data_IF_398222582449
#
_entry.id   IF_398222582449
#
_cell.length_a   1.000
_cell.length_b   1.000
_cell.length_c   1.000
_cell.angle_alpha   90.00
_cell.angle_beta   90.00
_cell.angle_gamma   90.00
#
_symmetry.space_group_name_H-M   'P 1'
#
loop_
_entity.id
_entity.type
_entity.pdbx_description
1 polymer ?
#
# COMPACT_ATOMS: atom_id res chain seq x y z
N UNK A 1 23.29 2.74 26.89
CA UNK A 1 22.94 1.98 26.74
C UNK A 1 21.54 1.76 25.98
N UNK A 2 20.87 2.25 25.08
CA UNK A 2 19.71 2.37 24.71
C UNK A 2 19.16 0.67 24.18
N UNK A 3 18.53 0.12 24.90
CA UNK A 3 18.12 -0.78 24.24
C UNK A 3 16.94 -0.91 23.31
N UNK A 4 17.27 -1.10 22.07
CA UNK A 4 16.20 -0.83 20.98
C UNK A 4 15.14 -1.86 21.14
N UNK A 5 14.00 -1.95 21.58
CA UNK A 5 13.29 -2.97 21.53
C UNK A 5 12.83 -3.09 20.35
N UNK A 6 13.18 -4.39 19.89
CA UNK A 6 13.09 -5.11 18.04
C UNK A 6 11.58 -5.21 18.08
N UNK A 7 10.96 -4.07 17.44
CA UNK A 7 9.42 -3.91 17.12
C UNK A 7 9.24 -5.69 16.53
N UNK A 8 8.20 -5.55 16.95
CA UNK A 8 7.99 -7.38 16.24
C UNK A 8 7.17 -7.07 15.06
N UNK A 9 7.66 -8.12 14.39
CA UNK A 9 7.26 -8.18 12.94
C UNK A 9 5.70 -9.10 13.03
N UNK A 10 4.59 -8.09 12.42
CA UNK A 10 3.46 -8.21 11.82
C UNK A 10 3.42 -8.77 10.80
N UNK A 11 3.87 -8.58 9.51
CA UNK A 11 3.76 -8.97 8.47
C UNK A 11 5.09 -9.73 7.92
N UNK A 12 5.33 -10.56 7.65
CA UNK A 12 6.46 -11.14 6.21
C UNK A 12 5.86 -11.73 5.39
N UNK A 13 6.97 -10.80 4.01
CA UNK A 13 6.34 -11.36 2.65
C UNK A 13 7.84 -12.26 2.41
N UNK A 14 7.85 -13.36 1.70
CA UNK A 14 8.87 -13.62 1.40
C UNK A 14 8.72 -14.14 0.11
N UNK A 15 9.52 -14.23 -1.27
CA UNK A 15 9.38 -14.53 -2.39
C UNK A 15 8.19 -14.56 -3.30
N UNK A 16 7.30 -13.74 -3.28
CA UNK A 16 5.72 -13.84 -3.42
C UNK A 16 5.65 -13.62 -4.85
N UNK A 17 4.56 -14.52 -5.19
CA UNK A 17 4.76 -14.55 -6.99
C UNK A 17 2.95 -14.90 -7.25
N UNK A 18 2.68 -13.65 -7.89
CA UNK A 18 1.17 -13.80 -8.32
C UNK A 18 1.23 -13.76 -9.75
N UNK A 19 0.53 -14.57 -10.50
CA UNK A 19 0.05 -14.60 -11.85
C UNK A 19 -1.19 -14.51 -12.39
N UNK A 20 -1.57 -14.11 -13.72
CA UNK A 20 -2.64 -14.07 -14.08
C UNK A 20 -2.14 -14.72 -15.70
N UNK A 21 -3.74 -15.59 -15.45
CA UNK A 21 -3.79 -16.08 -17.10
C UNK A 21 -4.26 -15.63 -17.85
N UNK A 22 -4.19 -15.21 -18.90
CA UNK A 22 -4.83 -14.35 -19.98
C UNK A 22 -5.08 -15.08 -20.90
N UNK A 23 -5.92 -14.37 -22.21
CA UNK A 23 -6.06 -14.92 -23.62
C UNK A 23 -4.79 -14.53 -24.11
N UNK A 24 -3.95 -13.34 -23.96
CA UNK A 24 -2.73 -12.58 -24.50
C UNK A 24 -1.04 -13.68 -23.75
N UNK A 25 -1.44 -14.55 -23.04
CA UNK A 25 -0.55 -15.03 -22.21
C UNK A 25 -0.37 -15.33 -20.62
N UNK A 26 0.38 -15.82 -20.44
CA UNK A 26 0.51 -15.88 -18.51
C UNK A 26 1.35 -14.64 -18.16
N UNK A 27 0.94 -13.70 -17.29
CA UNK A 27 2.52 -12.60 -16.91
C UNK A 27 2.02 -12.45 -15.25
N UNK A 28 3.81 -12.40 -14.76
CA UNK A 28 3.85 -12.42 -13.50
C UNK A 28 3.60 -10.57 -12.96
N UNK A 29 2.28 -10.47 -12.57
CA UNK A 29 1.70 -8.73 -11.93
C UNK A 29 2.61 -8.84 -10.22
N UNK A 30 2.92 -10.31 -9.95
CA UNK A 30 4.19 -9.77 -8.65
C UNK A 30 5.30 -10.96 -8.98
N UNK A 31 6.54 -10.65 -8.98
CA UNK A 31 6.92 -11.18 -9.30
C UNK A 31 8.49 -10.90 -8.00
N UNK A 32 8.63 -12.68 -7.29
CA UNK A 32 9.55 -12.48 -6.49
C UNK A 32 9.96 -10.95 -5.31
N UNK A 33 8.64 -10.82 -4.59
CA UNK A 33 8.60 -9.87 -3.84
C UNK A 33 8.63 -10.28 -2.23
N UNK A 34 9.52 -9.59 -1.63
CA UNK A 34 9.97 -9.84 0.05
C UNK A 34 10.31 -8.25 0.15
N UNK A 35 9.56 -8.66 1.46
CA UNK A 35 9.23 -7.22 2.39
C UNK A 35 8.94 -7.93 3.81
N UNK A 36 8.95 -7.06 5.09
CA UNK A 36 8.39 -7.11 6.60
C UNK A 36 7.41 -5.97 7.03
N UNK A 37 6.69 -5.90 7.50
CA UNK A 37 6.07 -4.54 8.54
C UNK A 37 6.91 -4.92 9.80
N UNK A 38 6.66 -3.91 10.31
CA UNK A 38 6.51 -3.77 11.92
C UNK A 38 5.29 -3.19 12.89
N UNK A 39 5.21 -4.08 13.61
CA UNK A 39 4.17 -2.89 14.77
C UNK A 39 4.68 -1.50 14.60
N UNK A 40 3.63 -0.55 14.26
CA UNK A 40 3.17 0.74 14.17
C UNK A 40 4.39 1.40 13.36
N UNK A 41 4.88 0.69 12.52
CA UNK A 41 5.48 1.08 11.25
C UNK A 41 4.50 1.09 10.15
N UNK A 42 4.68 2.34 9.07
CA UNK A 42 4.00 2.67 7.97
C UNK A 42 5.27 2.48 7.05
N UNK A 43 4.98 1.48 5.95
CA UNK A 43 5.69 0.93 5.22
C UNK A 43 5.07 1.57 3.89
N UNK A 44 5.54 2.44 3.37
CA UNK A 44 4.74 2.57 1.89
C UNK A 44 5.19 1.85 0.60
N UNK A 45 4.39 1.48 -0.41
CA UNK A 45 4.68 0.60 -1.29
C UNK A 45 4.32 2.34 -2.74
N UNK A 46 5.30 2.25 -3.45
CA UNK A 46 5.65 3.17 -4.61
C UNK A 46 5.45 2.86 -5.86
N UNK A 47 5.42 3.15 -6.91
CA UNK A 47 5.59 3.24 -8.30
C UNK A 47 4.08 3.47 -9.18
N UNK A 48 4.50 3.25 -10.19
CA UNK A 48 2.93 3.83 -11.81
C UNK A 48 2.50 2.88 -11.85
N UNK A 49 1.43 3.35 -11.77
CA UNK A 49 0.37 2.66 -12.27
C UNK A 49 -0.11 1.35 -13.16
N UNK A 50 -0.42 -0.32 -12.79
CA UNK A 50 -0.42 -1.36 -13.36
C UNK A 50 0.85 -2.04 -12.92
N UNK A 51 2.23 -1.36 -11.61
CA UNK A 51 3.44 -2.09 -11.45
C UNK A 51 3.45 -3.46 -10.26
N UNK A 52 2.00 -3.58 -9.73
CA UNK A 52 1.36 -4.66 -9.45
C UNK A 52 1.61 -4.44 -7.62
N UNK A 53 1.17 -3.23 -7.42
CA UNK A 53 1.18 -2.92 -5.94
C UNK A 53 -0.10 -3.23 -5.12
N UNK A 54 -1.42 -3.22 -6.25
CA UNK A 54 -2.48 -3.47 -5.41
C UNK A 54 -2.89 -5.10 -6.04
N UNK A 55 -2.12 -5.64 -6.87
CA UNK A 55 -1.96 -7.01 -6.62
C UNK A 55 -0.89 -7.74 -5.53
N UNK A 56 -0.15 -7.17 -5.14
CA UNK A 56 0.47 -7.42 -3.85
C UNK A 56 -0.10 -7.49 -2.71
N UNK A 57 -0.96 -6.39 -2.87
CA UNK A 57 -2.05 -6.29 -1.24
C UNK A 57 -3.23 -6.98 -1.46
N UNK A 58 -3.91 -7.72 -2.47
CA UNK A 58 -5.19 -8.67 -3.02
C UNK A 58 -4.40 -10.00 -2.41
N UNK A 59 -3.04 -10.18 -2.79
CA UNK A 59 -2.10 -11.33 -2.14
C UNK A 59 -1.80 -11.76 -0.99
N UNK A 60 -1.98 -10.77 -0.27
CA UNK A 60 -1.60 -10.73 0.96
C UNK A 60 -3.05 -11.16 2.01
N UNK A 61 -4.19 -10.59 1.39
CA UNK A 61 -5.67 -10.29 2.09
C UNK A 61 -6.40 -11.95 1.07
N UNK A 62 -5.28 -12.46 -0.14
CA UNK A 62 -6.17 -13.85 -0.85
C UNK A 62 -7.01 -13.37 -1.39
N UNK A 63 -6.85 -12.04 -1.85
CA UNK A 63 -8.21 -11.88 -2.47
C UNK A 63 -8.04 -11.47 -4.07
N UNK A 64 -7.07 -12.13 -4.49
CA UNK A 64 -6.91 -11.95 -6.28
C UNK A 64 -8.02 -13.12 -6.55
N UNK A 65 -8.27 -12.83 -7.52
CA UNK A 65 -9.56 -13.49 -7.91
C UNK A 65 -8.56 -14.61 -8.73
N UNK A 66 -9.99 -15.92 -8.73
CA UNK A 66 -9.07 -17.18 -9.37
C UNK A 66 -10.27 -18.10 -10.07
N UNK A 67 -10.38 -18.40 -11.08
CA UNK A 67 -9.60 -17.16 -12.17
C UNK A 67 -9.52 -15.89 -12.26
N UNK A 68 -9.02 -15.00 -13.06
CA UNK A 68 -7.85 -15.54 -13.52
C UNK A 68 -6.45 -15.33 -13.04
N UNK A 69 -6.48 -15.15 -11.79
CA UNK A 69 -4.97 -14.58 -11.31
C UNK A 69 -5.06 -15.72 -10.24
N UNK A 70 -3.52 -16.03 -9.69
CA UNK A 70 -3.34 -17.24 -8.86
C UNK A 70 -2.20 -16.67 -8.35
N UNK A 71 -1.80 -17.51 -7.07
CA UNK A 71 0.01 -16.66 -6.08
C UNK A 71 0.13 -18.76 -6.35
N UNK A 72 1.15 -18.30 -6.87
CA UNK A 72 2.18 -19.72 -7.49
C UNK A 72 3.70 -19.56 -6.69
N UNK A 73 3.89 -18.97 -5.61
CA UNK A 73 5.06 -19.17 -5.23
C UNK A 73 4.91 -17.80 -3.56
N UNK A 74 6.25 -18.06 -2.82
CA UNK A 74 6.10 -17.18 -1.45
C UNK A 74 5.32 -18.11 -0.43
N UNK A 75 5.82 -17.11 0.83
CA UNK A 75 4.83 -17.19 1.90
C UNK A 75 4.34 -16.01 2.66
N UNK A 76 3.11 -16.23 3.44
CA UNK A 76 2.89 -14.82 3.75
C UNK A 76 2.43 -15.31 5.65
N UNK A 77 3.10 -14.58 6.04
CA UNK A 77 3.60 -14.74 7.32
C UNK A 77 2.48 -13.58 8.29
N UNK A 78 1.67 -13.73 8.98
CA UNK A 78 1.12 -12.75 9.79
C UNK A 78 0.91 -13.04 11.27
N UNK A 79 1.93 -12.15 11.71
CA UNK A 79 2.01 -12.62 13.21
C UNK A 79 1.93 -14.19 13.83
N UNK A 80 3.28 -14.89 12.50
CA UNK A 80 3.54 -16.51 12.51
C UNK A 80 2.84 -17.18 12.14
N UNK A 81 1.58 -16.60 11.73
CA UNK A 81 0.34 -17.92 11.28
C UNK A 81 0.49 -17.88 9.53
N UNK A 82 0.79 -18.73 8.99
CA UNK A 82 1.10 -18.54 7.62
C UNK A 82 -0.24 -18.55 6.65
N UNK A 83 -0.36 -17.56 6.10
CA UNK A 83 -1.58 -17.24 5.41
C UNK A 83 -2.43 -17.78 4.06
N UNK A 84 -1.09 -18.68 3.62
CA UNK A 84 -1.10 -19.16 2.50
C UNK A 84 -1.54 -20.54 2.65
N UNK A 85 -1.10 -20.95 4.15
CA UNK A 85 -1.36 -22.60 4.22
C UNK A 85 -2.84 -22.63 4.80
N UNK A 86 -3.61 -21.60 5.19
CA UNK A 86 -4.79 -21.40 5.81
C UNK A 86 -6.39 -22.12 4.98
N UNK A 87 -7.15 -22.54 5.10
CA UNK A 87 -8.46 -22.84 4.75
C UNK A 87 -9.04 -21.62 4.56
N UNK A 88 -10.19 -21.65 3.26
CA UNK A 88 -11.05 -20.25 3.55
C UNK A 88 -11.80 -20.00 4.42
N UNK A 89 -11.86 -21.03 5.41
CA UNK A 89 -13.25 -20.79 6.90
C UNK A 89 -11.37 -19.67 7.61
N UNK A 90 -10.92 -20.27 7.86
CA UNK A 90 -9.64 -19.90 9.13
C UNK A 90 -9.08 -18.21 7.99
N UNK A 91 -9.28 -18.47 6.33
CA UNK A 91 -9.11 -17.25 6.42
C UNK A 91 -9.74 -16.02 6.41
N UNK A 92 -11.40 -17.05 6.72
CA UNK A 92 -12.29 -15.31 6.43
C UNK A 92 -12.35 -14.63 8.20
N UNK A 93 -11.62 -15.78 8.87
CA UNK A 93 -11.48 -15.44 10.42
C UNK A 93 -10.50 -14.16 10.63
N UNK A 94 -9.21 -14.22 9.61
CA UNK A 94 -8.15 -13.41 9.49
C UNK A 94 -9.08 -12.02 9.06
N UNK A 95 -9.51 -12.24 7.69
CA UNK A 95 -10.02 -10.83 6.98
C UNK A 95 -10.87 -10.51 8.07
N UNK A 96 -10.59 -9.01 8.06
CA UNK A 96 -11.48 -8.05 9.10
C UNK A 96 -11.28 -7.84 10.64
N UNK A 97 -10.67 -8.50 10.93
CA UNK A 97 -10.07 -9.16 12.28
C UNK A 97 -8.65 -8.33 12.87
N UNK A 98 -7.55 -9.98 11.79
CA UNK A 98 -6.17 -9.79 12.13
C UNK A 98 -5.61 -8.40 11.31
N UNK A 99 -6.22 -8.65 10.10
CA UNK A 99 -5.78 -7.80 8.64
C UNK A 99 -7.05 -7.17 8.24
N UNK A 100 -6.96 -6.11 7.85
CA UNK A 100 -8.10 -5.43 7.02
C UNK A 100 -7.25 -4.24 6.29
N UNK A 101 -8.43 -4.01 5.21
CA UNK A 101 -8.37 -3.57 3.66
C UNK A 101 -8.71 -2.60 3.64
N UNK A 102 -8.53 -0.78 3.26
CA UNK A 102 -9.22 0.27 2.75
C UNK A 102 -8.97 -0.04 1.11
N UNK A 103 -9.98 -0.11 0.28
CA UNK A 103 -9.43 -0.11 -1.17
C UNK A 103 -9.65 1.32 -1.71
N UNK A 104 -9.11 1.52 -3.01
CA UNK A 104 -9.32 2.61 -3.79
C UNK A 104 -10.39 3.30 -3.94
N UNK A 105 -11.58 2.64 -3.81
CA UNK A 105 -13.15 2.78 -4.35
C UNK A 105 -13.65 2.93 -3.26
N UNK A 106 -14.22 3.93 -2.36
CA UNK A 106 -15.26 3.98 -1.15
C UNK A 106 -16.60 3.92 -1.88
N UNK A 107 -16.86 3.86 -2.70
CA UNK A 107 -18.48 3.92 -3.06
C UNK A 107 -18.76 2.28 -3.66
N UNK A 108 -17.53 1.26 -4.39
CA UNK A 108 -17.41 -0.59 -4.38
C UNK A 108 -17.16 -0.95 -3.32
N UNK A 109 -16.93 0.03 -1.99
CA UNK A 109 -16.64 -1.12 -0.56
C UNK A 109 -18.05 -0.67 -0.02
N UNK A 110 -18.67 -0.08 0.42
CA UNK A 110 -20.16 0.48 1.06
C UNK A 110 -20.78 -0.16 0.26
N UNK A 111 -22.23 -1.22 1.20
CA UNK A 111 -23.33 -1.50 0.86
C UNK A 111 -24.62 -0.52 0.35
N UNK A 112 -25.00 0.16 -0.92
CA UNK A 112 -25.60 0.59 -0.72
C UNK A 112 -26.76 0.94 -0.42
N UNK A 113 -27.33 -0.68 0.09
CA UNK A 113 -28.56 -0.68 0.65
C UNK A 113 -28.98 -1.02 1.84
N UNK A 114 -27.79 -0.66 2.44
CA UNK A 114 -27.38 -1.46 4.31
C UNK A 114 -26.73 0.22 4.86
N UNK A 115 -27.55 0.06 6.03
CA UNK A 115 -26.96 1.75 6.62
C UNK A 115 -25.84 1.29 7.16
N UNK A 116 -25.16 2.25 6.91
CA UNK A 116 -23.57 2.27 7.70
C UNK A 116 -23.48 1.46 9.00
N UNK A 117 -24.24 1.83 10.13
CA UNK A 117 -24.32 1.17 11.60
C UNK A 117 -24.00 -0.28 11.17
N UNK A 118 -24.98 -0.62 10.30
CA UNK A 118 -26.00 -2.03 10.48
C UNK A 118 -24.36 -2.50 9.68
N UNK A 119 -23.44 -2.04 8.71
CA UNK A 119 -22.41 -2.52 8.01
C UNK A 119 -21.44 -2.76 9.13
N UNK A 120 -21.09 -1.81 9.26
CA UNK A 120 -19.69 -2.36 10.55
C UNK A 120 -20.59 -2.77 11.65
N UNK A 121 -21.60 -3.29 12.05
CA UNK A 121 -22.22 -3.86 13.39
C UNK A 121 -22.07 -5.58 12.94
N UNK A 122 -22.11 -5.48 11.57
CA UNK A 122 -21.74 -6.99 10.70
C UNK A 122 -20.84 -7.40 11.25
N UNK A 123 -19.17 -6.16 10.60
CA UNK A 123 -17.71 -6.95 10.72
C UNK A 123 -17.96 -6.92 11.86
N UNK A 124 -18.18 -6.58 13.32
CA UNK A 124 -17.99 -6.69 14.50
C UNK A 124 -18.45 -8.38 14.55
N UNK A 125 -19.67 -8.51 14.40
CA UNK A 125 -19.96 -9.92 14.97
C UNK A 125 -19.87 -11.09 14.45
N UNK A 126 -19.50 -10.72 13.17
CA UNK A 126 -18.59 -11.64 12.09
C UNK A 126 -17.14 -12.25 13.17
N UNK A 127 -16.71 -11.49 14.44
CA UNK A 127 -15.33 -11.53 14.24
C UNK A 127 -15.24 -11.66 16.10
N UNK A 128 -16.14 -10.86 16.65
CA UNK A 128 -16.39 -11.02 18.17
C UNK A 128 -17.53 -11.74 19.11
N UNK A 129 -17.66 -12.42 20.08
CA UNK A 129 -18.88 -12.77 20.40
C UNK A 129 -19.42 -11.46 21.16
N UNK A 130 -20.14 -10.51 20.67
CA UNK A 130 -21.09 -9.29 21.32
C UNK A 130 -22.65 -9.10 20.65
N UNK A 131 -23.47 -8.80 21.39
CA UNK A 131 -25.36 -9.03 21.33
C UNK A 131 -24.68 -8.08 19.81
N UNK A 132 -26.20 -8.13 18.99
CA UNK A 132 -26.73 -6.57 18.36
C UNK A 132 -26.01 -5.24 19.20
N UNK A 133 -26.77 -5.26 20.32
CA UNK A 133 -26.59 -4.18 20.99
C UNK A 133 -25.07 -3.52 20.95
N UNK A 134 -24.16 -4.57 21.05
CA UNK A 134 -23.17 -4.06 21.68
C UNK A 134 -22.34 -3.91 20.78
N UNK A 135 -22.16 -4.49 19.59
CA UNK A 135 -21.65 -4.21 18.16
C UNK A 135 -22.24 -3.23 17.60
N UNK A 136 -23.53 -2.79 17.54
CA UNK A 136 -24.07 -1.10 17.70
C UNK A 136 -23.63 -0.08 18.56
N UNK A 137 -23.20 0.04 19.73
CA UNK A 137 -22.31 1.02 20.15
C UNK A 137 -20.97 0.52 19.72
N UNK A 138 -20.34 -0.11 19.42
CA UNK A 138 -19.05 -0.69 18.82
C UNK A 138 -18.84 0.51 17.45
N UNK A 139 -20.03 0.60 16.82
CA UNK A 139 -20.10 1.05 15.17
C UNK A 139 -20.13 2.67 15.40
N UNK A 140 -20.99 2.44 16.35
CA UNK A 140 -20.76 4.20 16.85
C UNK A 140 -19.23 4.91 17.26
N UNK A 141 -19.21 4.14 18.25
CA UNK A 141 -17.69 4.49 18.49
C UNK A 141 -17.10 4.64 17.43
N UNK A 142 -16.75 3.32 16.34
CA UNK A 142 -15.89 4.03 15.27
C UNK A 142 -16.64 4.76 14.82
N UNK A 143 -17.62 5.25 14.38
CA UNK A 143 -18.09 6.36 13.73
C UNK A 143 -17.15 7.59 14.70
N UNK A 144 -17.37 7.56 15.89
CA UNK A 144 -16.66 8.91 16.44
C UNK A 144 -15.65 8.61 16.91
N UNK A 145 -14.60 7.70 16.27
CA UNK A 145 -13.09 7.43 16.20
C UNK A 145 -12.83 8.36 14.69
N UNK A 146 -13.41 8.34 14.00
CA UNK A 146 -12.81 8.69 13.03
C UNK A 146 -13.81 10.21 12.33
N UNK A 147 -14.06 10.69 13.60
CA UNK A 147 -14.38 12.00 13.49
C UNK A 147 -15.63 12.47 12.67
N UNK A 148 -16.98 11.42 12.26
CA UNK A 148 -18.32 11.78 11.73
C UNK A 148 -19.25 12.49 12.58
N UNK A 149 -19.68 13.01 12.33
CA UNK A 149 -20.04 14.54 13.26
C UNK A 149 -21.56 13.50 13.43
N UNK A 150 -22.06 14.22 14.63
CA UNK A 150 -23.75 12.92 14.86
C UNK A 150 -23.57 11.48 14.54
N UNK A 151 -22.51 10.96 15.19
CA UNK A 151 -22.72 9.48 14.95
C UNK A 151 -23.35 8.55 15.26
N UNK A 152 -24.30 8.53 15.76
CA UNK A 152 -25.26 8.01 16.19
C UNK A 152 -26.50 8.09 15.30
N UNK A 153 -27.16 9.16 14.70
CA UNK A 153 -27.59 9.92 13.49
C UNK A 153 -27.25 8.79 12.40
N UNK A 154 -25.57 9.63 11.69
CA UNK A 154 -25.09 8.62 10.93
C UNK A 154 -24.89 7.56 10.49
N UNK A 155 -24.95 6.73 11.63
CA UNK A 155 -25.23 5.73 11.80
C UNK A 155 -26.30 4.47 10.93
N UNK A 156 -27.74 5.70 11.53
CA UNK A 156 -28.61 4.88 10.63
C UNK A 156 -28.62 5.67 9.05
N UNK A 157 -27.87 5.75 8.66
CA UNK A 157 -28.10 6.82 7.16
C UNK A 157 -27.40 5.75 6.20
N UNK A 158 -27.90 5.79 5.24
CA UNK A 158 -26.96 5.16 3.70
C UNK A 158 -26.34 5.36 3.50
N UNK A 159 -24.90 5.03 2.50
CA UNK A 159 -24.01 5.42 2.14
C UNK A 159 -24.33 6.90 1.47
N UNK A 160 -25.38 6.77 0.39
CA UNK A 160 -25.75 7.55 -0.76
C UNK A 160 -25.87 9.31 0.23
N UNK A 161 -26.53 9.43 1.45
CA UNK A 161 -26.99 10.24 2.14
C UNK A 161 -25.30 10.85 2.67
N UNK A 162 -24.41 10.43 2.52
CA UNK A 162 -23.16 10.88 3.04
C UNK A 162 -22.41 11.83 2.14
N UNK A 163 -21.66 12.98 2.44
CA UNK A 163 -20.52 13.33 1.53
C UNK A 163 -19.33 12.03 1.53
N UNK A 164 -18.66 12.60 0.26
CA UNK A 164 -17.30 11.60 -0.29
C UNK A 164 -16.12 11.46 1.17
N UNK A 165 -16.05 12.10 1.75
CA UNK A 165 -15.45 12.35 2.94
C UNK A 165 -15.83 11.59 4.04
N UNK A 166 -16.84 11.48 4.07
CA UNK A 166 -17.87 10.84 5.13
C UNK A 166 -18.13 9.76 5.31
N UNK A 167 -18.05 8.87 3.38
CA UNK A 167 -18.20 8.22 3.01
C UNK A 167 -16.82 6.57 3.17
N UNK A 168 -15.26 7.90 3.14
CA UNK A 168 -13.95 7.33 3.13
C UNK A 168 -14.05 7.05 4.76
N UNK A 169 -14.62 8.10 5.93
CA UNK A 169 -14.49 7.81 7.03
C UNK A 169 -15.30 6.89 7.50
N UNK A 170 -16.51 6.18 6.82
CA UNK A 170 -17.38 5.24 7.27
C UNK A 170 -16.38 4.11 7.02
N UNK A 171 -15.91 4.26 6.18
CA UNK A 171 -15.05 2.98 5.24
C UNK A 171 -13.88 2.15 6.38
N UNK A 172 -13.10 3.13 6.77
CA UNK A 172 -11.95 3.36 7.28
C UNK A 172 -12.41 2.75 9.27
N UNK A 173 -13.80 3.39 9.69
CA UNK A 173 -14.32 3.11 11.24
C UNK A 173 -14.79 1.28 10.77
N UNK A 174 -15.40 0.75 9.71
CA UNK A 174 -15.20 -0.32 9.15
C UNK A 174 -13.98 -1.47 8.91
N UNK A 175 -13.17 -0.63 8.19
CA UNK A 175 -11.93 -1.64 8.45
C UNK A 175 -11.11 -1.85 9.54
N UNK A 176 -11.39 -0.67 11.08
CA UNK A 176 -10.77 -0.65 12.15
C UNK A 176 -11.88 -1.17 13.14
N UNK A 177 -13.00 -1.39 12.98
CA UNK A 177 -14.19 -1.74 13.75
C UNK A 177 -13.38 -3.21 14.86
N UNK A 178 -12.61 -4.09 14.39
CA UNK A 178 -11.91 -5.58 14.79
C UNK A 178 -10.86 -4.95 16.10
N UNK A 179 -10.47 -3.82 15.09
CA UNK A 179 -8.40 -3.53 15.86
C UNK A 179 -7.88 -4.32 15.18
N UNK A 180 -7.23 -4.13 14.08
CA UNK A 180 -6.36 -5.02 13.64
C UNK A 180 -5.15 -4.80 13.39
N UNK A 181 -4.20 -6.12 13.64
CA UNK A 181 -2.37 -6.10 13.89
C UNK A 181 -1.99 -4.75 12.33
N UNK A 182 -2.82 -5.37 11.24
CA UNK A 182 -1.89 -4.48 10.00
C UNK A 182 -3.32 -4.18 9.20
N UNK A 183 -3.07 -2.73 8.74
CA UNK A 183 -4.31 -2.35 7.88
C UNK A 183 -3.18 -1.85 6.63
N UNK A 184 -4.01 -2.46 5.32
CA UNK A 184 -3.22 -2.25 4.17
C UNK A 184 -4.18 -0.80 3.59
N UNK A 185 -3.74 -0.48 3.32
CA UNK A 185 -4.70 1.27 2.51
C UNK A 185 -3.87 1.65 0.97
N UNK A 186 -4.74 0.99 -0.01
CA UNK A 186 -4.39 1.11 -1.20
C UNK A 186 -5.47 2.36 -1.75
N UNK A 187 -4.53 3.41 -2.15
CA UNK A 187 -4.85 4.57 -2.78
C UNK A 187 -5.97 5.32 -1.47
N UNK A 188 -6.01 5.39 -0.49
CA UNK A 188 -7.03 5.41 0.40
C UNK A 188 -7.61 6.96 -0.02
N UNK A 189 -6.78 7.94 -0.47
CA UNK A 189 -7.31 9.08 -1.06
C UNK A 189 -7.70 9.63 -2.38
N UNK A 190 -7.72 8.32 -3.28
CA UNK A 190 -8.17 8.66 -4.55
C UNK A 190 -9.64 9.27 -5.00
N UNK A 191 -9.58 9.72 -5.72
CA UNK A 191 -10.79 10.76 -5.93
C UNK A 191 -11.54 11.85 -4.95
N UNK A 192 -10.82 12.06 -3.88
CA UNK A 192 -10.93 13.40 -3.03
C UNK A 192 -9.78 14.49 -2.97
N UNK A 193 -10.89 15.89 -2.74
CA UNK A 193 -9.87 16.86 -3.07
C UNK A 193 -8.64 17.20 -1.60
N UNK A 194 -7.33 17.62 -2.79
CA UNK A 194 -6.85 17.68 -1.86
C UNK A 194 -6.57 18.19 -0.02
N UNK A 195 -7.20 18.52 0.32
CA UNK A 195 -7.80 19.04 1.97
C UNK A 195 -8.11 18.18 2.91
N UNK A 196 -9.27 17.72 2.00
CA UNK A 196 -9.70 16.27 2.35
C UNK A 196 -8.78 14.95 2.23
N UNK A 197 -7.87 15.01 1.30
CA UNK A 197 -6.74 14.12 1.82
C UNK A 197 -6.38 13.83 2.59
N UNK A 198 -5.38 15.27 3.15
CA UNK A 198 -4.25 15.39 3.82
C UNK A 198 -5.04 15.14 5.24
N UNK A 199 -6.66 15.65 5.60
CA UNK A 199 -7.43 15.38 6.92
C UNK A 199 -7.60 14.07 7.26
N UNK A 200 -8.05 12.90 6.08
CA UNK A 200 -7.96 11.22 5.85
C UNK A 200 -6.79 10.90 6.23
N UNK A 201 -5.73 11.32 5.78
CA UNK A 201 -3.95 10.50 6.12
C UNK A 201 -3.45 10.63 7.31
N UNK A 202 -3.86 12.17 7.96
CA UNK A 202 -3.34 12.26 9.24
C UNK A 202 -4.56 11.65 10.08
N UNK A 203 -5.72 11.34 10.16
CA UNK A 203 -6.60 10.50 10.96
C UNK A 203 -6.35 8.92 10.62
N UNK A 204 -5.54 8.33 9.56
CA UNK A 204 -5.70 6.93 9.53
C UNK A 204 -4.16 6.74 10.12
N UNK A 205 -3.07 7.74 10.35
CA UNK A 205 -1.82 8.01 10.68
C UNK A 205 -2.25 8.18 12.67
N UNK A 206 -2.88 8.79 12.99
CA UNK A 206 -3.27 8.88 14.42
C UNK A 206 -3.66 7.93 14.72
N UNK A 207 -5.05 6.94 14.10
CA UNK A 207 -5.06 6.09 14.71
C UNK A 207 -4.31 4.47 15.02
N UNK A 208 -3.47 4.70 13.51
CA UNK A 208 -2.30 3.85 13.17
C UNK A 208 -1.53 3.23 14.85
N UNK A 209 -1.15 5.02 15.24
CA UNK A 209 -0.60 5.06 16.66
C UNK A 209 -1.02 4.83 17.72
N UNK A 210 -2.56 5.27 17.65
CA UNK A 210 -3.36 4.69 18.63
C UNK A 210 -3.40 3.52 18.94
N UNK A 211 -3.64 2.70 17.90
CA UNK A 211 -3.99 1.16 18.00
C UNK A 211 -2.87 0.12 18.16
N UNK A 212 -1.02 0.92 17.95
CA UNK A 212 -0.05 0.41 17.45
C UNK A 212 0.07 -0.79 16.59
N UNK A 213 -0.66 -0.47 15.51
CA UNK A 213 -0.81 -1.43 14.03
C UNK A 213 -0.05 -1.55 13.43
N UNK A 214 0.12 -1.75 12.45
CA UNK A 214 1.17 -1.98 11.37
C UNK A 214 0.45 -1.25 10.03
N UNK A 215 0.74 -0.59 9.38
CA UNK A 215 0.12 -0.12 8.04
C UNK A 215 1.09 0.14 6.80
N UNK A 216 0.61 -0.37 6.00
CA UNK A 216 0.67 -0.72 4.60
C UNK A 216 0.09 0.40 3.44
N UNK A 217 1.20 1.65 3.54
CA UNK A 217 0.06 2.55 2.51
C UNK A 217 0.89 2.61 0.88
N UNK A 218 -0.26 2.04 0.24
CA UNK A 218 -0.22 2.11 -1.25
C UNK A 218 -0.28 3.37 -2.17
N UNK A 219 0.13 4.55 -2.78
CA UNK A 219 0.24 5.79 -3.04
C UNK A 219 0.91 5.72 -4.27
N UNK A 220 0.82 6.82 -4.73
CA UNK A 220 1.45 7.10 -5.81
C UNK A 220 2.00 8.50 -5.99
N UNK A 221 1.54 9.09 -5.01
CA UNK A 221 1.80 10.55 -4.38
C UNK A 221 3.30 10.16 -3.41
N UNK A 222 4.05 10.86 -3.80
CA UNK A 222 6.12 10.66 -2.66
C UNK A 222 5.83 11.86 -1.96
N UNK A 223 5.02 12.84 -2.26
CA UNK A 223 4.81 14.22 -0.93
C UNK A 223 4.25 13.50 0.19
N UNK A 224 3.19 12.79 0.00
CA UNK A 224 2.47 11.84 0.85
C UNK A 224 3.21 10.98 1.47
N UNK A 225 4.28 10.14 1.13
CA UNK A 225 5.15 9.24 1.72
C UNK A 225 6.27 9.96 2.16
N UNK A 226 6.96 11.40 1.65
CA UNK A 226 7.89 11.80 2.68
C UNK A 226 7.39 11.88 3.96
N UNK A 227 6.04 12.42 4.44
CA UNK A 227 5.45 13.29 5.31
C UNK A 227 5.03 12.02 6.58
N UNK A 228 4.44 10.53 5.65
CA UNK A 228 3.80 9.49 6.56
C UNK A 228 4.44 8.37 6.88
N UNK A 229 5.69 7.64 5.90
CA UNK A 229 6.17 6.73 6.02
C UNK A 229 7.37 6.45 6.79
N UNK A 230 7.95 5.22 7.38
CA UNK A 230 9.01 5.45 8.16
C UNK A 230 9.85 4.49 7.03
N UNK A 231 9.09 3.59 6.24
CA UNK A 231 10.07 3.53 4.80
C UNK A 231 9.28 3.12 3.73
N UNK A 232 10.26 2.84 2.34
CA UNK A 232 9.68 3.01 1.34
C UNK A 232 10.12 1.84 0.55
N UNK A 233 9.42 1.36 0.07
CA UNK A 233 9.44 -0.24 -1.12
C UNK A 233 9.10 0.50 -2.97
N UNK A 234 9.77 0.98 -3.73
CA UNK A 234 9.35 0.91 -5.16
C UNK A 234 9.12 0.28 -5.90
N UNK A 235 8.27 -0.55 -6.27
CA UNK A 235 7.82 -1.03 -7.15
C UNK A 235 7.81 -1.10 -8.85
N UNK A 236 8.53 -1.68 -10.22
CA UNK A 236 8.40 -1.80 -11.00
C UNK A 236 8.06 -2.22 -12.04
N UNK A 237 7.22 -2.75 -12.54
CA UNK A 237 6.84 -3.94 -13.24
C UNK A 237 6.96 -5.48 -12.80
N UNK A 238 6.53 -5.33 -11.79
CA UNK A 238 5.69 -6.66 -10.77
C UNK A 238 7.00 -7.00 -9.85
N UNK A 239 8.29 -6.35 -9.71
CA UNK A 239 9.17 -6.38 -8.79
C UNK A 239 9.57 -5.29 -8.15
N UNK A 240 10.10 -5.47 -6.72
CA UNK A 240 10.69 -4.19 -6.28
C UNK A 240 12.26 -3.98 -6.28
N UNK A 241 12.30 -2.88 -7.28
CA UNK A 241 13.19 -2.33 -7.63
C UNK A 241 14.17 -1.59 -6.70
N UNK A 242 13.93 -0.72 -5.52
CA UNK A 242 14.31 -0.22 -4.59
C UNK A 242 13.73 -0.36 -3.14
N UNK A 243 14.05 0.00 -1.92
CA UNK A 243 13.65 -0.13 -0.65
C UNK A 243 14.85 0.62 0.05
N UNK A 244 14.47 1.54 0.87
CA UNK A 244 15.54 2.11 2.00
C UNK A 244 14.46 3.14 2.99
N UNK A 245 14.54 3.20 4.09
CA UNK A 245 14.24 3.82 5.01
C UNK A 245 14.07 5.44 4.16
N UNK A 246 12.87 6.00 4.97
CA UNK A 246 12.23 7.25 4.02
C UNK A 246 13.51 8.61 3.82
N UNK A 247 13.88 8.68 4.73
CA UNK A 247 15.26 9.82 4.54
C UNK A 247 16.24 9.48 3.81
N UNK A 248 16.30 8.53 3.92
CA UNK A 248 17.85 7.30 3.24
C UNK A 248 17.39 7.58 1.98
N UNK A 249 16.39 6.97 0.88
CA UNK A 249 15.16 7.18 -0.41
C UNK A 249 15.53 8.23 -0.76
N UNK A 250 14.87 9.81 0.02
CA UNK A 250 14.63 10.55 -0.98
C UNK A 250 15.93 11.45 -0.96
N UNK A 251 17.44 11.51 -0.21
CA UNK A 251 18.29 11.62 0.05
C UNK A 251 19.59 11.71 -0.83
N UNK A 252 18.88 10.05 -1.40
CA UNK A 252 20.19 8.90 -2.28
C UNK A 252 19.94 8.12 -2.81
N UNK A 253 18.73 8.36 -3.52
CA UNK A 253 17.89 7.34 -4.45
C UNK A 253 19.07 6.56 -5.27
N UNK A 254 18.53 5.49 -5.24
CA UNK A 254 20.17 4.41 -5.82
C UNK A 254 19.74 3.75 -7.23
N UNK A 255 18.02 3.87 -7.70
CA UNK A 255 17.70 3.41 -8.71
C UNK A 255 17.10 4.27 -9.53
N UNK A 256 17.80 4.11 -11.43
CA UNK A 256 17.51 5.24 -12.15
C UNK A 256 16.06 5.60 -12.11
N UNK A 257 15.03 4.53 -11.73
CA UNK A 257 13.81 4.77 -11.70
C UNK A 257 13.09 5.80 -10.64
N UNK A 258 13.72 5.43 -9.07
CA UNK A 258 13.45 5.97 -8.21
C UNK A 258 13.85 7.83 -8.43
N UNK A 259 14.53 7.85 -8.80
CA UNK A 259 15.19 9.57 -9.30
C UNK A 259 14.27 10.40 -10.14
N UNK A 260 13.87 9.32 -11.41
CA UNK A 260 12.85 10.06 -12.35
C UNK A 260 11.48 10.11 -11.64
N UNK A 261 11.24 9.24 -10.76
CA UNK A 261 9.40 9.77 -9.88
C UNK A 261 9.94 10.61 -9.07
N UNK A 262 11.13 10.69 -8.34
CA UNK A 262 11.35 12.10 -7.07
C UNK A 262 11.26 13.17 -8.21
N UNK A 263 11.92 13.48 -9.24
CA UNK A 263 12.08 14.35 -10.27
C UNK A 263 10.76 14.79 -10.59
N UNK A 264 9.58 14.21 -10.56
CA UNK A 264 8.83 13.91 -11.25
C UNK A 264 7.62 14.88 -10.53
N UNK A 265 8.39 15.36 -9.22
CA UNK A 265 7.80 15.86 -7.86
C UNK A 265 7.51 17.58 -8.13
N UNK A 266 6.30 17.77 -8.07
CA UNK A 266 5.87 19.51 -8.79
C UNK A 266 6.60 20.29 -7.36
N UNK A 267 7.72 20.75 -7.32
CA UNK A 267 8.24 22.07 -7.23
C UNK A 267 7.43 22.78 -6.39
N UNK A 268 7.28 23.54 -5.47
CA UNK A 268 6.61 25.12 -5.42
C UNK A 268 8.21 25.70 -5.51
N UNK A 269 7.39 26.54 -6.65
CA UNK A 269 8.79 27.70 -7.34
C UNK A 269 8.82 28.55 -5.41
N UNK A 270 10.20 28.92 -5.60
CA UNK A 270 10.42 30.30 -4.44
C UNK A 270 9.72 31.51 -5.06
N UNK A 271 9.13 32.25 -4.23
CA UNK A 271 8.84 33.64 -4.61
C UNK A 271 9.73 34.60 -5.71
N UNK A 272 9.40 34.40 -6.44
CA UNK A 272 10.42 35.16 -7.79
C UNK A 272 11.33 34.40 -8.34
N UNK A 273 10.89 33.35 -8.84
CA UNK A 273 11.43 32.64 -9.58
C UNK A 273 10.72 32.39 -11.16
N UNK A 274 11.23 32.20 -11.87
CA UNK A 274 10.38 31.75 -12.97
C UNK A 274 9.60 30.96 -13.27
N UNK A 275 8.01 30.84 -13.31
CA UNK A 275 7.27 29.94 -13.02
C UNK A 275 7.02 28.69 -14.09
N UNK A 276 8.40 28.66 -15.20
CA UNK A 276 8.32 27.98 -16.39
C UNK A 276 8.97 26.50 -16.23
N UNK A 277 8.54 26.03 -15.02
CA UNK A 277 8.97 24.59 -14.64
C UNK A 277 8.07 23.82 -14.85
N UNK A 278 9.35 23.09 -16.06
CA UNK A 278 8.23 21.71 -16.73
C UNK A 278 8.57 20.32 -15.61
N UNK A 279 7.17 20.21 -15.62
CA UNK A 279 7.27 19.02 -14.94
C UNK A 279 8.01 17.93 -15.30
N UNK A 280 9.24 16.60 -15.08
CA UNK A 280 10.04 16.29 -15.37
C UNK A 280 8.97 15.15 -15.61
N UNK A 281 8.63 14.29 -16.53
CA UNK A 281 8.39 13.21 -17.26
C UNK A 281 9.38 11.98 -17.03
N UNK A 282 9.10 10.87 -16.80
CA UNK A 282 9.78 9.61 -17.06
C UNK A 282 9.66 9.31 -18.38
N UNK A 283 10.46 9.13 -19.14
CA UNK A 283 10.20 8.66 -20.74
C UNK A 283 9.49 7.85 -21.05
N UNK A 284 9.01 7.82 -21.88
CA UNK A 284 8.27 6.19 -22.20
C UNK A 284 7.30 5.37 -22.07
N UNK A 285 6.62 4.19 -21.28
CA UNK A 285 5.75 3.55 -20.80
C UNK A 285 6.59 2.68 -20.42
N UNK A 286 5.18 2.38 -19.23
CA UNK A 286 5.44 0.61 -18.75
C UNK A 286 5.38 -0.26 -19.38
N UNK A 287 6.90 -1.37 -19.59
CA UNK A 287 6.40 -2.08 -20.36
C UNK A 287 5.26 -3.23 -20.18
N UNK A 288 4.46 -3.50 -21.02
CA UNK A 288 3.70 -4.92 -20.60
C UNK A 288 4.29 -5.89 -20.00
N UNK A 289 3.43 -6.11 -19.10
CA UNK A 289 3.63 -7.35 -18.37
C UNK A 289 3.86 -8.78 -18.89
N UNK A 290 3.28 -8.67 -19.94
CA UNK A 290 3.05 -10.45 -21.07
C UNK A 290 4.29 -10.18 -21.86
N UNK A 291 5.06 -9.14 -21.85
CA UNK A 291 6.33 -8.89 -22.72
C UNK A 291 6.90 -8.01 -22.28
N UNK A 292 7.71 -8.48 -20.68
CA UNK A 292 8.82 -7.92 -19.65
C UNK A 292 10.21 -7.96 -20.86
N UNK A 293 11.00 -7.48 -20.97
CA UNK A 293 12.54 -7.53 -21.26
C UNK A 293 13.09 -8.79 -21.19
N UNK A 294 14.05 -8.90 -21.35
CA UNK A 294 15.14 -10.12 -20.91
C UNK A 294 15.83 -10.03 -19.28
N UNK A 295 16.60 -8.59 -19.05
CA UNK A 295 16.98 -8.14 -18.52
C UNK A 295 16.22 -6.92 -17.77
N UNK A 296 16.64 -5.57 -17.30
CA UNK A 296 16.35 -5.08 -16.17
C UNK A 296 15.19 -4.49 -16.87
N UNK A 297 13.77 -4.66 -16.26
CA UNK A 297 12.74 -3.86 -17.05
C UNK A 297 12.04 -2.75 -17.36
N UNK A 298 13.34 -1.89 -16.69
CA UNK A 298 13.26 0.01 -16.76
C UNK A 298 14.14 0.20 -17.93
N UNK A 299 15.14 -0.99 -18.40
CA UNK A 299 16.21 -0.96 -19.35
C UNK A 299 15.80 0.25 -20.86
N UNK A 300 14.49 0.09 -21.19
CA UNK A 300 14.18 0.71 -22.43
C UNK A 300 13.60 1.98 -21.95
N UNK A 301 13.54 2.73 -20.99
CA UNK A 301 13.41 3.93 -20.11
C UNK A 301 14.29 4.73 -19.68
N UNK A 302 15.48 4.17 -19.36
CA UNK A 302 16.61 4.66 -18.63
C UNK A 302 17.77 5.27 -19.37
N UNK A 303 17.80 6.18 -19.18
CA UNK A 303 19.00 6.85 -19.79
C UNK A 303 20.43 6.79 -19.40
N UNK A 304 20.24 5.70 -18.49
CA UNK A 304 21.90 5.43 -17.88
C UNK A 304 21.59 3.93 -18.55
N UNK A 305 20.94 3.60 -19.00
CA UNK A 305 21.09 1.94 -19.55
C UNK A 305 22.36 1.58 -19.73
N UNK A 306 23.10 0.30 -19.25
CA UNK A 306 24.26 -0.27 -20.48
C UNK A 306 23.86 -1.44 -20.97
N UNK A 307 24.63 -1.56 -22.10
CA UNK A 307 24.19 -2.87 -22.81
C UNK A 307 24.04 -4.17 -21.89
N UNK A 308 24.72 -4.58 -20.83
CA UNK A 308 24.16 -5.57 -19.88
C UNK A 308 22.80 -5.56 -19.12
N UNK A 309 22.19 -4.46 -18.89
CA UNK A 309 21.37 -4.17 -18.23
C UNK A 309 19.85 -4.68 -19.22
N UNK A 310 20.22 -4.92 -20.68
CA UNK A 310 19.23 -5.61 -21.68
C UNK A 310 19.23 -6.98 -21.66
N UNK A 311 20.71 -7.59 -21.01
CA UNK A 311 20.52 -9.13 -21.00
C UNK A 311 20.25 -9.79 -19.78
N UNK A 312 20.37 -9.19 -18.97
CA UNK A 312 20.51 -9.74 -17.48
C UNK A 312 19.84 -9.09 -16.80
N UNK A 313 18.41 -9.46 -15.64
CA UNK A 313 18.14 -8.61 -14.47
C UNK A 313 19.15 -8.09 -13.41
N UNK A 314 19.38 -7.12 -13.16
CA UNK A 314 20.62 -6.62 -11.59
C UNK A 314 19.76 -7.03 -10.59
N UNK A 315 20.58 -8.28 -9.59
CA UNK A 315 19.84 -8.31 -8.26
C UNK A 315 19.49 -7.29 -7.26
N UNK A 316 18.72 -7.80 -6.64
CA UNK A 316 18.32 -6.61 -5.20
C UNK A 316 19.58 -6.87 -4.38
N UNK A 317 20.31 -5.70 -4.17
CA UNK A 317 21.54 -5.84 -2.97
C UNK A 317 21.33 -4.98 -1.85
N UNK A 318 22.12 -4.74 -0.82
CA UNK A 318 21.66 -3.89 0.28
C UNK A 318 23.44 -3.09 -0.13
N UNK A 319 23.41 -1.91 -0.35
CA UNK A 319 24.29 -0.73 -0.09
C UNK A 319 24.34 0.11 1.21
N UNK A 320 24.06 -0.89 2.26
CA UNK A 320 24.37 -0.30 3.75
C UNK A 320 22.66 -0.14 4.46
N UNK A 321 22.96 0.20 5.45
CA UNK A 321 21.94 0.27 6.43
C UNK A 321 20.58 -0.16 6.19
N UNK A 322 20.40 -1.15 5.32
CA UNK A 322 19.29 -2.03 4.77
C UNK A 322 18.32 -1.35 3.33
N UNK A 323 19.40 -0.12 2.77
CA UNK A 323 19.41 0.12 1.62
C UNK A 323 19.49 -0.71 0.42
N UNK A 324 18.54 -1.42 -0.20
CA UNK A 324 18.22 -2.04 -0.91
C UNK A 324 17.69 -1.44 -2.50
N UNK A 325 18.66 -1.86 -3.38
CA UNK A 325 18.63 -1.18 -4.75
C UNK A 325 18.58 -2.78 -6.30
N UNK A 326 18.06 -3.14 -6.79
CA UNK A 326 18.09 -3.51 -8.32
C UNK A 326 19.16 -2.81 -9.47
N UNK A 327 19.71 -2.43 -8.91
CA UNK A 327 20.48 -1.55 -10.25
C UNK A 327 21.81 -1.73 -10.56
N UNK A 328 22.70 -2.49 -11.62
CA UNK A 328 23.50 -1.97 -12.01
C UNK A 328 24.87 -1.32 -11.82
N UNK A 329 24.37 0.41 -11.91
CA UNK A 329 24.71 1.09 -11.42
C UNK A 329 24.41 1.76 -10.13
N UNK A 330 23.90 1.09 -9.16
CA UNK A 330 23.26 1.74 -7.94
C UNK A 330 24.72 2.35 -7.10
N UNK A 331 25.84 2.01 -7.43
CA UNK A 331 27.00 2.68 -6.80
C UNK A 331 27.39 3.46 -7.30
N UNK A 332 27.32 4.30 -8.54
CA UNK A 332 27.18 5.46 -9.03
C UNK A 332 26.29 6.33 -8.85
N UNK A 333 25.07 5.74 -8.72
CA UNK A 333 23.99 7.02 -8.15
C UNK A 333 24.15 7.54 -6.62
N UNK A 334 25.16 8.70 -6.03
CA UNK A 334 25.64 8.60 -4.94
C UNK A 334 25.05 10.23 -4.54
N UNK A 335 23.92 10.45 -4.02
CA UNK A 335 23.91 11.97 -3.69
C UNK A 335 22.50 12.44 -4.46
N UNK A 336 21.87 13.57 -3.47
CA UNK A 336 20.51 14.19 -3.97
C UNK A 336 20.36 14.16 -5.39
N UNK A 337 19.38 14.26 -5.76
CA UNK A 337 18.80 14.93 -7.47
C UNK A 337 19.60 15.77 -7.93
#
# INVERSE_FOLDING_TARGET
MNGQATEATVLEVKNLQTVFFTNSGLFRAVDDVSFHVRRSETLAIVGESGCGKSVTALSIMRLVPDPPGRIVGGSIMLEGTDLLALDENEMREVRGNRISMIFQEPMTSLNPVMRIGDQITEAVRLHQPMSKKEAWDQAVRMLRLVRIPEPERRATEYPHQLSGGMRQRAMIAMALACRPALLIADEPTTALDVTIQAQILALVLDLQKQLGMGLILITHDLGVVAQTAQRVIVMYAGRKVEEADVETLFANPRHPYTRGLMASIPTVPSPGANTDVRLVEIPGMVPSLTKLPKGCAFAPRCAMALPHCHEEYPPLQDYGAGHLAACWRATELVGPL
#
